data_IF_649830362127
#
_entry.id   IF_649830362127
#
_cell.length_a   1.000
_cell.length_b   1.000
_cell.length_c   1.000
_cell.angle_alpha   90.00
_cell.angle_beta   90.00
_cell.angle_gamma   90.00
#
_symmetry.space_group_name_H-M   'P 1'
#
loop_
_entity.id
_entity.type
_entity.pdbx_description
1 polymer ?
#
# COMPACT_ATOMS: atom_id res chain seq x y z
N UNK A 1 9.21 -11.03 -24.24
CA UNK A 1 9.04 -10.02 -23.17
C UNK A 1 9.60 -8.80 -23.59
N UNK A 2 11.01 -8.43 -23.61
CA UNK A 2 11.85 -7.33 -24.10
C UNK A 2 11.49 -6.75 -25.61
N UNK A 3 11.61 -7.41 -26.38
CA UNK A 3 11.39 -7.64 -27.74
C UNK A 3 10.28 -6.98 -28.03
N UNK A 4 8.95 -6.75 -27.62
CA UNK A 4 7.40 -6.43 -27.79
C UNK A 4 7.18 -5.15 -27.23
N UNK A 5 7.77 -4.83 -26.16
CA UNK A 5 7.26 -2.91 -25.81
C UNK A 5 8.88 -2.47 -24.87
N UNK A 6 9.04 -1.66 -25.35
CA UNK A 6 10.33 -0.56 -24.87
C UNK A 6 10.11 -0.66 -23.82
N UNK A 7 9.13 0.03 -22.86
CA UNK A 7 9.09 0.37 -21.93
C UNK A 7 8.95 -0.72 -20.43
N UNK A 8 8.41 -2.11 -20.72
CA UNK A 8 8.35 -3.08 -19.84
C UNK A 8 10.04 -3.27 -20.15
N UNK A 9 10.73 -3.12 -21.52
CA UNK A 9 12.38 -3.69 -21.03
C UNK A 9 13.07 -2.88 -20.37
N UNK A 10 12.58 -1.45 -20.40
CA UNK A 10 13.24 -0.41 -19.67
C UNK A 10 13.53 -0.94 -18.40
N UNK A 11 11.92 -1.34 -18.03
CA UNK A 11 11.51 -1.23 -16.30
C UNK A 11 12.45 -3.01 -15.82
N UNK A 12 12.88 -4.00 -16.82
CA UNK A 12 13.44 -4.83 -16.71
C UNK A 12 15.04 -4.68 -17.00
N UNK A 13 15.14 -3.66 -17.47
CA UNK A 13 17.11 -3.17 -17.14
C UNK A 13 16.84 -2.97 -16.38
N UNK A 14 16.76 -1.86 -15.83
CA UNK A 14 16.75 -0.99 -14.18
C UNK A 14 16.84 -2.31 -12.91
N UNK A 15 15.52 -3.66 -13.54
CA UNK A 15 15.63 -4.33 -12.04
C UNK A 15 16.97 -5.42 -12.60
N UNK A 16 17.56 -5.66 -13.81
CA UNK A 16 18.70 -6.29 -13.86
C UNK A 16 19.70 -5.82 -12.78
N UNK A 17 20.07 -4.53 -13.67
CA UNK A 17 21.30 -3.70 -12.78
C UNK A 17 21.06 -4.02 -11.29
N UNK A 18 19.87 -3.74 -10.54
CA UNK A 18 20.03 -3.54 -9.25
C UNK A 18 20.23 -5.14 -8.62
N UNK A 19 19.70 -6.19 -9.50
CA UNK A 19 20.42 -8.04 -9.08
C UNK A 19 21.43 -8.08 -9.16
N UNK A 20 22.80 -7.08 -9.73
CA UNK A 20 24.00 -7.15 -10.06
C UNK A 20 24.43 -6.43 -9.16
N UNK A 21 23.59 -5.88 -8.72
CA UNK A 21 24.21 -4.20 -7.65
C UNK A 21 24.41 -4.97 -6.52
N UNK A 22 23.64 -5.84 -5.94
CA UNK A 22 23.33 -7.09 -4.97
C UNK A 22 23.26 -6.32 -3.63
N UNK A 23 22.82 -4.77 -3.84
CA UNK A 23 22.45 -4.37 -2.83
C UNK A 23 21.13 -5.07 -1.99
N UNK A 24 21.40 -4.99 -0.37
CA UNK A 24 20.41 -5.64 0.22
C UNK A 24 19.44 -4.53 0.81
N UNK A 25 18.59 -4.36 -0.09
CA UNK A 25 17.68 -2.86 0.89
C UNK A 25 16.89 -3.83 2.30
N UNK A 26 17.23 -3.95 3.24
CA UNK A 26 16.60 -4.01 4.21
C UNK A 26 14.95 -3.09 4.98
N UNK A 27 14.28 -2.52 4.22
CA UNK A 27 13.21 -1.80 4.22
C UNK A 27 12.73 -2.08 2.75
N UNK A 28 11.17 -2.19 2.59
CA UNK A 28 10.72 -2.27 1.38
C UNK A 28 9.27 -1.73 2.10
N UNK A 29 8.90 -0.49 1.18
CA UNK A 29 7.27 -0.45 1.75
C UNK A 29 6.47 -0.66 -0.18
N UNK A 30 5.31 -1.60 0.18
CA UNK A 30 4.42 -1.94 -0.72
C UNK A 30 3.11 -1.05 -0.20
N UNK A 31 2.39 -0.41 -1.28
CA UNK A 31 1.18 0.07 -0.91
C UNK A 31 0.58 -0.18 -2.21
N UNK A 32 0.16 -1.30 -2.27
CA UNK A 32 -0.84 -2.00 -3.34
C UNK A 32 -2.13 -1.86 -3.12
N UNK A 33 -2.81 -1.95 -4.22
CA UNK A 33 -4.37 -2.06 -4.42
C UNK A 33 -4.99 -2.86 -5.17
N UNK A 34 -5.68 -3.98 -4.69
CA UNK A 34 -6.44 -4.70 -5.69
C UNK A 34 -8.17 -4.62 -5.88
N UNK A 35 -7.99 -4.10 -7.43
CA UNK A 35 -9.34 -3.50 -8.07
C UNK A 35 -10.25 -5.06 -8.20
N UNK A 36 -11.48 -4.96 -7.67
CA UNK A 36 -12.60 -6.42 -8.13
C UNK A 36 -13.31 -6.12 -8.82
N UNK A 37 -13.99 -6.82 -9.84
CA UNK A 37 -15.62 -6.81 -10.02
C UNK A 37 -16.40 -7.84 -9.91
N UNK A 38 -17.93 -7.94 -9.45
CA UNK A 38 -18.75 -8.89 -9.40
C UNK A 38 -18.82 -8.98 -10.67
N UNK A 39 -18.80 -10.40 -11.38
CA UNK A 39 -19.33 -10.84 -12.23
C UNK A 39 -21.18 -11.39 -12.06
N UNK A 40 -21.71 -11.07 -13.72
CA UNK A 40 -22.90 -10.86 -12.95
C UNK A 40 -23.50 -12.41 -13.01
N UNK A 41 -22.94 -13.29 -13.65
CA UNK A 41 -22.69 -14.64 -13.85
C UNK A 41 -22.88 -15.67 -12.99
N UNK A 42 -21.49 -15.60 -12.53
CA UNK A 42 -21.45 -16.44 -11.37
C UNK A 42 -21.76 -15.83 -10.29
N UNK A 43 -21.94 -14.65 -10.03
CA UNK A 43 -22.19 -13.69 -8.49
C UNK A 43 -20.89 -13.46 -8.06
N UNK A 44 -19.52 -14.26 -8.48
CA UNK A 44 -18.18 -14.33 -8.14
C UNK A 44 -17.43 -12.72 -8.08
N UNK A 45 -16.74 -12.39 -6.98
CA UNK A 45 -15.84 -11.04 -6.96
C UNK A 45 -14.46 -11.95 -7.71
N UNK A 46 -14.40 -10.91 -8.60
CA UNK A 46 -12.97 -11.61 -9.55
C UNK A 46 -12.17 -9.89 -9.34
N UNK A 47 -10.91 -10.49 -9.34
CA UNK A 47 -10.07 -9.59 -9.42
C UNK A 47 -9.73 -9.00 -10.53
N UNK A 48 -9.52 -7.96 -10.98
CA UNK A 48 -8.94 -7.13 -12.23
C UNK A 48 -7.97 -6.41 -12.17
N UNK A 49 -7.41 -6.57 -11.19
CA UNK A 49 -6.30 -5.64 -11.69
C UNK A 49 -5.66 -5.51 -10.18
N UNK A 50 -4.52 -5.44 -10.38
CA UNK A 50 -3.00 -5.85 -8.98
C UNK A 50 -2.37 -4.42 -9.51
N UNK A 51 -2.81 -2.96 -8.57
CA UNK A 51 -2.09 -2.57 -8.47
C UNK A 51 -0.97 -2.21 -7.51
N UNK A 52 0.80 -2.20 -7.97
CA UNK A 52 1.43 -2.33 -7.26
C UNK A 52 2.40 -0.61 -6.95
N UNK A 53 2.20 0.07 -7.85
CA UNK A 53 2.84 1.38 -7.98
C UNK A 53 1.27 2.10 -8.63
N UNK A 54 1.79 3.81 -7.37
CA UNK A 54 0.75 5.01 -7.69
C UNK A 54 -0.42 4.32 -7.71
N UNK A 55 -0.68 3.72 -6.03
CA UNK A 55 -2.16 3.44 -5.85
C UNK A 55 -3.14 5.18 -5.72
N UNK A 56 -3.81 5.16 -6.66
CA UNK A 56 -4.58 6.49 -6.73
C UNK A 56 -5.75 6.38 -5.48
N UNK A 57 -5.96 7.99 -5.18
CA UNK A 57 -7.19 7.88 -4.29
C UNK A 57 -7.79 7.54 -2.70
N UNK A 58 -6.59 7.30 -1.94
CA UNK A 58 -6.91 6.40 -1.07
C UNK A 58 -6.97 8.17 -0.12
N UNK A 59 -7.00 9.19 -0.74
CA UNK A 59 -7.84 10.25 0.02
C UNK A 59 -8.66 10.84 -0.26
N UNK A 60 -9.08 10.49 -1.54
CA UNK A 60 -10.16 11.30 -2.02
C UNK A 60 -11.46 10.41 -1.71
N UNK A 61 -11.29 8.91 -1.32
CA UNK A 61 -12.07 7.99 -0.74
C UNK A 61 -12.59 8.16 0.22
N UNK A 62 -11.78 9.29 1.21
CA UNK A 62 -12.62 9.83 2.44
C UNK A 62 -13.62 10.95 2.34
N UNK A 63 -13.35 11.91 1.07
CA UNK A 63 -14.49 12.63 1.02
C UNK A 63 -15.42 12.43 0.22
N UNK A 64 -15.44 11.56 -0.84
CA UNK A 64 -16.73 10.51 -1.36
C UNK A 64 -17.21 10.00 -0.09
N UNK A 65 -17.28 9.15 0.84
CA UNK A 65 -17.44 8.81 1.47
C UNK A 65 -18.57 9.87 2.52
N UNK A 66 -17.84 10.81 2.73
CA UNK A 66 -18.29 12.22 3.73
C UNK A 66 -19.81 12.60 2.20
N UNK A 67 -19.39 12.99 1.47
CA UNK A 67 -20.43 13.40 0.91
C UNK A 67 -21.31 12.37 0.09
N UNK A 68 -21.12 10.59 0.27
CA UNK A 68 -22.15 10.47 0.35
C UNK A 68 -23.24 10.08 1.85
N UNK A 69 -22.46 10.31 2.75
CA UNK A 69 -23.64 10.38 4.12
C UNK A 69 -24.38 11.69 4.04
N UNK A 70 -23.83 12.81 3.54
CA UNK A 70 -24.76 14.19 3.49
C UNK A 70 -25.19 14.12 2.44
N UNK A 71 -25.43 13.34 1.61
CA UNK A 71 -26.32 13.22 0.15
C UNK A 71 -27.38 12.14 0.93
N UNK A 72 -27.09 11.44 2.07
CA UNK A 72 -28.25 10.16 2.28
C UNK A 72 -28.88 11.13 3.42
N UNK A 73 -28.20 11.89 4.38
CA UNK A 73 -28.71 12.62 5.10
C UNK A 73 -29.71 13.40 4.86
N UNK A 74 -29.21 14.31 3.76
CA UNK A 74 -30.35 15.25 3.20
C UNK A 74 -31.84 14.42 2.54
N UNK A 75 -31.60 13.50 2.31
CA UNK A 75 -32.51 13.06 1.23
C UNK A 75 -33.54 11.69 1.62
N UNK A 76 -33.48 10.83 2.92
CA UNK A 76 -33.74 10.01 3.59
C UNK A 76 -33.57 10.14 4.93
N UNK A 77 -34.66 10.53 5.55
CA UNK A 77 -34.97 10.90 7.47
C UNK A 77 -35.64 9.54 8.06
N UNK A 78 -35.37 8.15 7.16
CA UNK A 78 -35.47 6.76 8.05
C UNK A 78 -34.95 5.40 7.36
N UNK A 79 -33.65 6.29 6.85
CA UNK A 79 -33.09 4.72 6.83
C UNK A 79 -31.62 4.96 6.72
N UNK A 80 -31.64 5.39 8.15
CA UNK A 80 -30.64 6.13 8.70
C UNK A 80 -29.17 4.86 9.17
N UNK A 81 -29.25 3.72 9.34
CA UNK A 81 -28.85 2.51 10.46
C UNK A 81 -27.54 1.60 9.51
N UNK A 82 -28.04 1.76 7.97
CA UNK A 82 -26.91 0.78 7.07
C UNK A 82 -26.24 1.80 6.55
N UNK A 83 -25.71 2.78 6.61
CA UNK A 83 -25.09 3.55 5.58
C UNK A 83 -23.39 3.77 6.51
N UNK A 84 -23.57 4.38 7.73
CA UNK A 84 -23.18 4.58 9.03
C UNK A 84 -21.79 3.83 9.29
N UNK A 85 -21.98 2.39 9.39
CA UNK A 85 -20.69 1.33 9.27
C UNK A 85 -19.96 1.36 8.33
N UNK A 86 -20.11 1.61 7.05
CA UNK A 86 -19.54 1.59 5.30
C UNK A 86 -18.67 2.53 5.31
N UNK A 87 -18.68 4.27 6.32
CA UNK A 87 -18.21 5.02 5.79
C UNK A 87 -17.37 5.61 6.99
N UNK A 88 -16.88 4.94 7.71
CA UNK A 88 -15.48 4.87 9.04
C UNK A 88 -14.75 4.25 8.24
N UNK A 89 -14.95 3.27 7.14
CA UNK A 89 -13.87 2.45 6.93
C UNK A 89 -12.82 3.06 5.79
N UNK A 90 -13.09 3.82 5.32
CA UNK A 90 -12.34 5.04 4.10
C UNK A 90 -11.60 5.77 5.28
N UNK A 91 -12.08 6.48 6.44
CA UNK A 91 -11.07 7.26 7.05
C UNK A 91 -9.73 5.93 7.51
N UNK A 92 -10.18 5.09 7.78
CA UNK A 92 -9.19 4.26 8.45
C UNK A 92 -7.98 3.85 7.43
N UNK A 93 -8.54 3.79 6.10
CA UNK A 93 -7.70 3.94 5.01
C UNK A 93 -6.46 4.71 4.63
N UNK A 94 -6.92 6.10 4.48
CA UNK A 94 -5.65 7.23 4.41
C UNK A 94 -5.15 7.25 5.63
N UNK A 95 -5.62 6.90 7.00
CA UNK A 95 -4.47 7.01 8.05
C UNK A 95 -3.62 6.10 7.83
N UNK A 96 -4.21 4.21 7.65
CA UNK A 96 -3.34 3.84 7.06
C UNK A 96 -1.91 3.94 6.28
N UNK A 97 -2.29 4.82 4.91
CA UNK A 97 -1.45 5.25 4.17
C UNK A 97 -0.52 5.97 4.81
N UNK A 98 -0.56 7.21 5.80
CA UNK A 98 -0.20 7.98 6.35
C UNK A 98 1.02 7.44 7.32
N UNK A 99 -0.03 6.34 8.28
CA UNK A 99 0.58 5.52 9.24
C UNK A 99 2.17 4.46 8.44
N UNK A 100 1.80 4.32 7.81
CA UNK A 100 2.83 3.10 6.35
C UNK A 100 4.09 3.89 6.08
N UNK A 101 4.03 5.25 5.72
CA UNK A 101 4.82 6.14 4.69
C UNK A 101 5.66 6.95 5.75
N UNK A 102 5.00 7.11 6.93
CA UNK A 102 5.66 7.58 8.46
C UNK A 102 6.47 6.66 8.98
N UNK A 103 5.90 5.14 9.23
CA UNK A 103 6.76 4.27 9.88
C UNK A 103 8.11 3.95 9.17
N UNK A 104 7.66 3.60 7.64
CA UNK A 104 8.91 3.57 7.01
C UNK A 104 10.09 4.46 6.55
N UNK A 105 9.11 5.88 6.91
CA UNK A 105 10.59 7.06 6.93
C UNK A 105 11.18 6.97 8.26
N UNK A 106 10.83 6.39 9.21
CA UNK A 106 11.26 6.53 10.92
C UNK A 106 12.13 4.87 10.81
N UNK A 107 12.25 3.77 9.92
CA UNK A 107 12.33 2.96 9.99
C UNK A 107 13.95 3.35 9.03
N UNK A 108 14.00 4.13 8.07
CA UNK A 108 14.83 4.37 7.32
C UNK A 108 16.27 5.43 8.25
N UNK A 109 15.26 6.40 8.73
CA UNK A 109 16.09 7.45 9.98
C UNK A 109 16.73 6.79 11.07
N UNK A 110 16.46 5.44 11.26
CA UNK A 110 16.71 4.56 12.24
C UNK A 110 17.77 4.12 12.03
N UNK A 111 17.55 3.32 10.88
CA UNK A 111 19.21 2.67 9.64
C UNK A 111 19.93 3.41 9.91
N UNK A 112 19.72 5.01 9.26
CA UNK A 112 21.01 5.81 8.61
C UNK A 112 21.57 6.14 9.96
N UNK A 113 20.79 6.61 11.17
CA UNK A 113 21.39 6.29 12.42
C UNK A 113 22.26 5.48 13.06
N UNK A 114 21.79 4.40 13.17
CA UNK A 114 22.95 2.91 13.32
C UNK A 114 23.84 2.91 12.07
N UNK A 115 23.75 3.04 11.20
CA UNK A 115 24.78 3.52 10.36
C UNK A 115 25.64 4.55 10.41
N UNK A 116 25.16 5.41 10.79
CA UNK A 116 26.20 6.82 11.57
C UNK A 116 27.18 6.41 12.71
N UNK A 117 26.39 5.40 13.65
CA UNK A 117 27.06 4.63 14.62
C UNK A 117 27.61 3.35 14.45
N UNK A 118 27.94 3.27 13.19
CA UNK A 118 28.51 1.73 13.13
C UNK A 118 29.79 1.43 13.26
N UNK A 119 30.66 2.25 13.33
CA UNK A 119 31.98 2.48 13.55
C UNK A 119 32.00 2.19 15.28
N UNK A 120 30.70 1.90 15.97
CA UNK A 120 30.83 1.08 17.27
C UNK A 120 29.42 0.63 17.89
N UNK A 121 29.85 -0.69 18.22
CA UNK A 121 28.88 -1.40 18.50
C UNK A 121 28.03 -1.91 17.81
N UNK A 122 28.13 -2.76 17.38
CA UNK A 122 27.49 -4.49 17.22
C UNK A 122 27.11 -4.50 18.94
N UNK A 123 25.89 -4.81 18.66
CA UNK A 123 24.72 -5.33 20.26
C UNK A 123 23.76 -4.08 20.53
N UNK A 124 22.52 -4.41 19.60
CA UNK A 124 21.01 -4.28 20.95
C UNK A 124 19.59 -3.94 19.90
N UNK A 125 18.52 -4.95 20.03
CA UNK A 125 17.30 -4.79 19.78
C UNK A 125 17.35 -5.50 18.31
N UNK A 126 16.80 -7.01 18.55
CA UNK A 126 15.83 -7.21 17.66
C UNK A 126 14.66 -6.94 19.04
N UNK A 127 13.78 -6.28 18.32
CA UNK A 127 12.00 -6.72 18.26
C UNK A 127 11.68 -5.95 17.56
N UNK A 128 10.36 -6.46 16.97
CA UNK A 128 9.13 -5.95 16.76
C UNK A 128 8.66 -6.50 15.38
N UNK A 129 8.35 -7.56 15.26
CA UNK A 129 7.67 -8.47 13.84
C UNK A 129 6.77 -7.56 13.52
N UNK A 130 6.99 -7.19 11.79
CA UNK A 130 6.22 -7.03 11.18
C UNK A 130 6.42 -7.95 10.13
N UNK A 131 5.19 -8.36 9.60
CA UNK A 131 5.27 -10.04 8.91
C UNK A 131 5.66 -9.46 7.57
N UNK A 132 7.23 -10.21 7.50
CA UNK A 132 7.78 -10.59 6.20
C UNK A 132 6.61 -11.58 5.13
N UNK A 133 5.99 -10.83 4.18
CA UNK A 133 5.68 -11.52 2.93
C UNK A 133 7.25 -11.88 2.06
N UNK A 134 7.83 -13.22 2.90
CA UNK A 134 8.79 -13.52 2.06
C UNK A 134 8.00 -14.46 0.36
N UNK A 135 8.13 -13.45 -0.36
CA UNK A 135 8.24 -14.22 -1.64
C UNK A 135 8.91 -14.68 -2.03
N UNK A 136 9.77 -16.21 -1.98
CA UNK A 136 10.57 -17.17 -2.04
C UNK A 136 9.77 -17.94 -3.23
N UNK A 137 10.38 -18.04 -4.50
CA UNK A 137 9.80 -18.99 -5.32
C UNK A 137 8.61 -18.73 -6.41
#
# INVERSE_FOLDING_TARGET
TKKVDAFTSRLLDIHSEMLETNKKEEICLGLHRSDYMLDAQSQDILQIELNAISCSFPGLSCLVSELHSLLTFCKFHFICVYTHQRILLNMFLYLLLCHGLNNCSRKQSSITLDVADRDNLVKSLKLYDVQFLDYAE
#
